data_IF_551578010876
#
_entry.id   IF_551578010876
#
_cell.length_a   1.000
_cell.length_b   1.000
_cell.length_c   1.000
_cell.angle_alpha   90.00
_cell.angle_beta   90.00
_cell.angle_gamma   90.00
#
_symmetry.space_group_name_H-M   'P 1'
#
loop_
_entity.id
_entity.type
_entity.pdbx_description
1 polymer ?
#
# COMPACT_ATOMS: atom_id res chain seq x y z
N UNK A 1 38.68 -4.17 -2.43
CA UNK A 1 36.92 -4.02 -3.29
C UNK A 1 36.43 -2.52 -3.31
N UNK A 2 36.26 -1.89 -4.57
CA UNK A 2 35.57 -0.33 -4.21
C UNK A 2 34.57 -0.99 -3.40
N UNK A 3 33.96 -0.21 -2.21
CA UNK A 3 32.95 0.03 -2.15
C UNK A 3 31.57 0.85 -2.73
N UNK A 4 30.36 -0.37 -3.78
CA UNK A 4 29.58 -0.04 -4.14
C UNK A 4 28.93 1.71 -3.64
N UNK A 5 28.96 2.74 -4.30
CA UNK A 5 28.72 4.09 -4.08
C UNK A 5 26.96 3.99 -3.99
N UNK A 6 26.71 3.94 -2.60
CA UNK A 6 25.33 3.86 -2.04
C UNK A 6 24.42 5.54 -1.96
N UNK A 7 23.48 5.74 -2.77
CA UNK A 7 22.91 6.80 -3.23
C UNK A 7 21.58 6.50 -1.52
N UNK A 8 21.67 7.48 -0.64
CA UNK A 8 20.52 7.40 0.09
C UNK A 8 19.75 8.60 -0.38
N UNK A 9 18.41 8.23 -0.70
CA UNK A 9 17.00 8.81 -1.08
C UNK A 9 16.11 9.55 0.12
N UNK A 10 15.85 10.66 -0.33
CA UNK A 10 14.79 11.53 1.08
C UNK A 10 13.65 11.97 0.45
N UNK A 11 12.73 12.26 1.34
CA UNK A 11 11.59 12.75 0.94
C UNK A 11 11.64 14.10 1.02
N UNK A 12 10.49 15.20 0.93
CA UNK A 12 10.58 16.61 0.62
C UNK A 12 10.69 16.99 1.88
N UNK A 13 10.05 16.52 3.32
CA UNK A 13 10.53 16.55 4.38
C UNK A 13 11.67 16.42 5.24
N UNK A 14 12.82 15.63 3.93
CA UNK A 14 14.09 15.06 4.87
C UNK A 14 14.19 13.90 5.31
N UNK A 15 13.18 12.99 5.45
CA UNK A 15 12.85 11.76 6.24
C UNK A 15 13.54 10.74 5.22
N UNK A 16 14.45 9.82 5.51
CA UNK A 16 15.38 8.93 4.06
C UNK A 16 14.05 8.06 3.91
N UNK A 17 13.71 7.67 2.57
CA UNK A 17 12.56 6.84 1.42
C UNK A 17 13.16 5.48 1.65
N UNK A 18 14.70 5.20 0.95
CA UNK A 18 15.66 4.03 0.64
C UNK A 18 16.94 4.27 0.38
N UNK A 19 17.87 3.52 0.43
CA UNK A 19 19.18 3.53 -0.31
C UNK A 19 19.36 2.31 -1.77
N UNK A 20 19.86 2.82 -2.74
CA UNK A 20 20.30 2.57 -3.35
C UNK A 20 21.57 2.29 -3.92
N UNK A 21 22.26 1.09 -5.12
CA UNK A 21 23.22 1.10 -4.87
C UNK A 21 23.66 1.30 -6.64
N UNK A 22 22.91 1.31 -7.44
CA UNK A 22 22.86 1.69 -9.23
C UNK A 22 22.09 2.81 -9.48
N UNK A 23 22.26 3.63 -10.52
CA UNK A 23 21.63 4.66 -11.29
C UNK A 23 20.39 3.65 -11.96
N UNK A 24 19.97 2.69 -12.42
CA UNK A 24 19.00 2.11 -12.92
C UNK A 24 18.21 1.36 -11.74
N UNK A 25 18.26 1.75 -10.43
CA UNK A 25 17.56 1.40 -9.34
C UNK A 25 16.48 2.70 -9.22
N UNK A 26 17.02 4.08 -9.91
CA UNK A 26 15.77 4.93 -9.46
C UNK A 26 14.52 4.96 -10.01
N UNK A 27 14.29 4.36 -11.36
CA UNK A 27 12.96 4.24 -11.74
C UNK A 27 11.96 3.47 -11.53
N UNK A 28 12.08 2.72 -10.44
CA UNK A 28 10.98 1.80 -9.81
C UNK A 28 10.55 2.31 -8.25
N UNK A 29 11.41 3.82 -8.02
CA UNK A 29 11.16 4.46 -6.95
C UNK A 29 10.48 5.91 -7.47
N UNK A 30 11.03 5.94 -8.39
CA UNK A 30 9.81 7.11 -9.48
C UNK A 30 8.65 6.20 -9.72
N UNK A 31 8.64 5.19 -10.30
CA UNK A 31 6.92 4.81 -10.65
C UNK A 31 6.08 4.66 -9.37
N UNK A 32 7.01 4.63 -8.36
CA UNK A 32 5.88 4.08 -7.34
C UNK A 32 5.41 5.05 -6.62
N UNK A 33 6.41 6.55 -6.68
CA UNK A 33 5.99 7.95 -6.37
C UNK A 33 4.75 8.37 -7.59
N UNK A 34 5.51 8.16 -8.88
CA UNK A 34 4.20 8.58 -9.59
C UNK A 34 3.12 7.95 -8.93
N UNK A 35 2.73 6.81 -9.43
CA UNK A 35 1.43 5.86 -8.70
C UNK A 35 1.10 6.32 -7.70
N UNK A 36 1.44 6.56 -6.56
CA UNK A 36 0.98 6.85 -5.04
C UNK A 36 0.31 8.47 -5.46
N UNK A 37 0.69 9.54 -6.10
CA UNK A 37 0.81 10.22 -6.52
C UNK A 37 -1.21 10.59 -7.40
N UNK A 38 -0.54 9.62 -8.04
CA UNK A 38 -2.25 9.25 -9.18
C UNK A 38 -3.17 8.53 -7.88
N UNK A 39 -3.03 7.68 -7.41
CA UNK A 39 -4.15 7.01 -6.53
C UNK A 39 -4.24 7.95 -5.53
N UNK A 40 -3.65 9.06 -4.98
CA UNK A 40 -4.16 10.05 -4.38
C UNK A 40 -5.04 11.10 -4.87
N UNK A 41 -5.76 11.25 -6.00
CA UNK A 41 -6.38 11.69 -6.91
C UNK A 41 -7.50 10.81 -7.10
N UNK A 42 -7.59 9.57 -6.72
CA UNK A 42 -8.59 8.95 -6.87
C UNK A 42 -9.93 8.52 -5.54
N UNK A 43 -9.47 10.07 -5.12
CA UNK A 43 -10.34 10.46 -3.44
C UNK A 43 -11.70 10.71 -3.90
N UNK A 44 -13.14 9.30 -3.91
CA UNK A 44 -14.44 10.86 -4.25
C UNK A 44 -15.07 11.14 -3.60
N UNK A 45 -14.36 12.77 -3.45
CA UNK A 45 -14.70 13.73 -2.27
C UNK A 45 -16.42 13.76 -1.54
N UNK A 46 -17.38 13.12 -2.43
CA UNK A 46 -18.77 12.73 -1.74
C UNK A 46 -18.65 11.28 -0.87
N UNK A 47 -17.55 11.00 -0.88
CA UNK A 47 -17.56 10.05 0.24
C UNK A 47 -16.66 10.45 1.59
N UNK A 48 -16.52 9.43 2.78
CA UNK A 48 -15.98 10.02 3.53
C UNK A 48 -14.19 8.80 3.27
N UNK A 49 -13.11 9.86 4.08
CA UNK A 49 -11.84 8.80 3.69
C UNK A 49 -12.14 7.63 4.51
N UNK A 50 -11.25 6.25 4.45
CA UNK A 50 -10.91 5.03 4.75
C UNK A 50 -9.70 5.59 5.86
N UNK A 51 -10.70 5.12 7.01
CA UNK A 51 -9.84 4.94 8.53
C UNK A 51 -8.58 4.09 8.67
N UNK A 52 -7.75 3.87 8.27
CA UNK A 52 -6.57 3.42 8.64
C UNK A 52 -5.73 3.51 9.81
N UNK A 53 -6.15 2.94 10.73
CA UNK A 53 -5.07 3.22 11.97
C UNK A 53 -4.36 1.49 12.46
N UNK A 54 -3.06 2.05 12.78
CA UNK A 54 -1.92 1.46 13.15
C UNK A 54 -2.36 1.62 14.84
N UNK A 55 -2.30 0.12 15.12
CA UNK A 55 -2.98 0.06 16.77
C UNK A 55 -1.76 0.08 17.85
N UNK A 56 -0.42 0.01 17.02
CA UNK A 56 1.16 0.44 17.92
C UNK A 56 1.25 1.71 18.03
N UNK A 57 0.29 2.18 17.34
CA UNK A 57 0.76 4.00 16.86
C UNK A 57 1.61 4.63 15.94
N UNK A 58 1.78 6.11 15.92
CA UNK A 58 2.68 6.67 15.00
C UNK A 58 3.79 6.89 15.26
N UNK A 59 4.62 6.22 16.37
CA UNK A 59 5.95 6.05 17.19
C UNK A 59 6.79 5.55 16.03
N UNK A 60 8.22 5.82 15.58
CA UNK A 60 9.07 4.77 15.14
C UNK A 60 8.93 3.42 15.38
N UNK A 61 8.85 2.17 14.63
CA UNK A 61 9.17 1.28 15.06
C UNK A 61 10.41 0.43 15.01
N UNK A 62 10.61 -0.48 16.33
CA UNK A 62 11.65 -0.93 15.60
C UNK A 62 11.99 -2.29 14.64
N UNK A 63 12.99 -2.19 13.64
CA UNK A 63 13.04 -3.58 13.07
C UNK A 63 12.62 -4.88 13.35
N UNK A 64 11.60 -5.35 13.00
CA UNK A 64 10.91 -6.60 13.20
C UNK A 64 9.97 -6.97 13.94
N UNK A 65 9.42 -5.62 14.41
CA UNK A 65 8.22 -5.58 15.15
C UNK A 65 7.24 -5.82 14.58
N UNK A 66 5.81 -7.15 14.64
CA UNK A 66 4.88 -6.65 14.11
C UNK A 66 3.88 -5.80 14.22
N UNK A 67 3.10 -5.21 12.86
CA UNK A 67 2.36 -3.76 13.33
C UNK A 67 1.15 -4.15 12.34
N UNK A 68 -0.10 -4.09 13.41
CA UNK A 68 -1.67 -4.34 13.41
C UNK A 68 -2.29 -3.26 12.99
N UNK A 69 -3.15 -3.13 11.67
CA UNK A 69 -3.50 -1.99 11.07
C UNK A 69 -4.93 -2.76 11.03
N UNK A 70 -5.69 -1.61 11.41
CA UNK A 70 -7.53 -2.09 11.44
C UNK A 70 -7.55 -0.93 10.24
N UNK A 71 -8.93 -1.34 9.54
CA UNK A 71 -9.41 -0.41 8.08
C UNK A 71 -10.73 -0.42 8.37
N UNK A 72 -11.81 0.87 8.10
CA UNK A 72 -13.24 0.91 8.06
C UNK A 72 -13.16 2.31 7.30
N UNK A 73 -14.07 1.82 6.36
CA UNK A 73 -14.63 2.84 5.68
C UNK A 73 -15.09 4.21 6.78
N UNK A 74 -14.89 5.23 5.90
CA UNK A 74 -15.03 6.54 6.54
C UNK A 74 -16.32 6.88 7.20
N UNK A 75 -17.45 6.72 6.50
CA UNK A 75 -19.08 6.28 7.07
C UNK A 75 -19.19 4.74 6.36
N UNK A 76 -20.35 4.22 7.82
CA UNK A 76 -20.68 2.87 7.65
C UNK A 76 -21.66 2.82 6.42
N UNK A 77 -22.31 3.79 6.34
CA UNK A 77 -23.73 3.93 5.79
C UNK A 77 -23.10 3.71 3.96
N UNK A 78 -22.24 3.68 3.44
CA UNK A 78 -21.67 3.86 2.34
C UNK A 78 -21.41 2.63 1.87
N UNK A 79 -21.37 1.77 2.50
CA UNK A 79 -22.17 0.21 1.76
C UNK A 79 -20.77 -0.39 1.34
N UNK A 80 -19.32 0.46 1.25
CA UNK A 80 -18.12 -0.24 0.78
C UNK A 80 -18.05 -1.25 1.95
N UNK A 81 -17.72 -2.21 1.42
CA UNK A 81 -17.85 -3.80 1.53
C UNK A 81 -16.41 -4.46 1.13
N UNK A 82 -16.24 -4.36 -0.44
CA UNK A 82 -15.04 -5.18 -0.96
C UNK A 82 -13.94 -4.26 -0.92
N UNK A 83 -12.87 -5.32 -0.06
CA UNK A 83 -11.59 -4.48 0.18
C UNK A 83 -10.84 -5.28 -0.65
N UNK A 84 -9.77 -4.18 -0.92
CA UNK A 84 -8.56 -4.99 -1.57
C UNK A 84 -7.18 -3.88 -0.58
N UNK A 85 -6.19 -4.76 -0.32
CA UNK A 85 -5.14 -4.26 0.42
C UNK A 85 -3.75 -4.95 -0.96
N UNK A 86 -2.62 -3.87 -1.11
CA UNK A 86 -1.46 -3.84 -1.43
C UNK A 86 -0.61 -3.31 -0.88
N UNK A 87 0.92 -3.31 -0.49
CA UNK A 87 1.92 -3.20 -0.21
C UNK A 87 2.76 -2.21 -1.46
N UNK A 88 3.28 -1.29 -1.47
CA UNK A 88 4.45 -0.48 -2.29
C UNK A 88 5.47 -0.49 -1.80
N UNK A 89 6.80 -1.57 -1.84
CA UNK A 89 7.93 -1.65 -1.25
C UNK A 89 8.81 -0.27 -1.12
N UNK A 90 9.98 -0.66 -0.22
CA UNK A 90 11.01 0.49 -0.51
C UNK A 90 11.83 0.96 -1.76
N UNK A 91 11.94 -0.44 -2.94
CA UNK A 91 12.62 -0.03 -3.83
C UNK A 91 10.93 -0.41 -5.36
N UNK A 92 9.71 0.01 -4.69
CA UNK A 92 9.11 -0.14 -5.85
C UNK A 92 8.35 -1.66 -6.36
N UNK A 93 8.49 -2.28 -5.17
CA UNK A 93 7.92 -3.91 -5.21
C UNK A 93 6.49 -3.68 -5.16
N UNK A 94 5.65 -4.46 -5.28
CA UNK A 94 4.00 -4.21 -5.84
C UNK A 94 4.06 -5.62 -4.84
N UNK A 95 3.50 -5.49 -3.21
CA UNK A 95 2.97 -6.78 -2.78
C UNK A 95 1.11 -6.66 -2.37
N UNK A 96 0.67 -7.59 -3.26
CA UNK A 96 -0.78 -8.22 -3.50
C UNK A 96 -0.96 -8.98 -1.82
N UNK A 97 -2.05 -8.51 -0.95
CA UNK A 97 -1.99 -8.36 0.39
C UNK A 97 -3.37 -8.76 0.45
N UNK A 98 -4.44 -8.50 0.13
CA UNK A 98 -5.63 -8.81 0.29
C UNK A 98 -6.94 -8.68 -0.97
N UNK A 99 -7.24 -9.79 -1.42
CA UNK A 99 -7.41 -10.97 -0.02
C UNK A 99 -6.44 -12.19 -1.16
N UNK A 100 -5.62 -12.86 -0.23
CA UNK A 100 -4.74 -13.72 -0.98
C UNK A 100 -6.00 -15.17 -0.94
N UNK A 101 -5.66 -16.55 -1.62
CA UNK A 101 -6.42 -16.73 -2.41
C UNK A 101 -6.19 -18.38 -1.41
N UNK A 102 -5.29 -18.27 -0.65
CA UNK A 102 -4.39 -19.27 0.29
C UNK A 102 -5.07 -19.61 1.34
N UNK A 103 -5.12 -18.34 2.00
CA UNK A 103 -5.80 -18.13 3.41
C UNK A 103 -7.34 -17.98 2.94
N UNK A 104 -8.04 -18.30 2.00
CA UNK A 104 -9.25 -18.03 1.30
C UNK A 104 -10.01 -17.19 2.00
N UNK A 105 -9.66 -15.82 1.82
CA UNK A 105 -10.09 -14.64 1.84
C UNK A 105 -11.39 -14.38 1.39
N UNK A 106 -12.53 -13.81 2.06
CA UNK A 106 -13.50 -13.28 1.63
C UNK A 106 -13.52 -12.11 0.47
N UNK A 107 -13.79 -12.14 -0.79
CA UNK A 107 -14.01 -10.80 -1.46
C UNK A 107 -14.31 -9.84 -0.73
N UNK A 108 -15.04 -9.59 0.13
CA UNK A 108 -16.20 -9.31 1.00
C UNK A 108 -15.95 -9.40 2.81
N UNK A 109 -15.57 -7.79 3.25
CA UNK A 109 -15.19 -7.82 4.45
C UNK A 109 -16.83 -7.87 4.97
N UNK A 110 -17.48 -8.75 5.87
CA UNK A 110 -18.12 -8.73 6.97
C UNK A 110 -18.45 -8.31 7.79
N UNK A 111 -17.73 -7.59 8.68
CA UNK A 111 -17.63 -6.29 9.62
C UNK A 111 -16.25 -5.49 9.53
N UNK A 112 -16.35 -4.61 10.07
CA UNK A 112 -15.68 -3.51 9.82
C UNK A 112 -15.77 -3.25 11.76
N UNK A 113 -14.32 -2.67 12.13
CA UNK A 113 -13.18 -2.48 11.07
C UNK A 113 -12.69 -3.90 11.21
N UNK A 114 -11.99 -3.81 10.12
CA UNK A 114 -11.46 -5.53 9.77
C UNK A 114 -10.00 -5.06 10.15
N UNK A 115 -9.25 -6.37 10.70
CA UNK A 115 -7.90 -6.29 11.64
C UNK A 115 -7.09 -7.01 10.19
N UNK A 116 -6.13 -6.34 9.85
CA UNK A 116 -5.37 -7.01 8.68
C UNK A 116 -4.30 -7.94 9.56
N UNK A 117 -4.29 -9.42 9.12
CA UNK A 117 -3.72 -10.54 9.35
C UNK A 117 -2.38 -9.81 9.79
N UNK A 118 -1.31 -10.70 10.76
CA UNK A 118 -0.24 -10.29 10.73
C UNK A 118 0.73 -10.38 9.78
N UNK A 119 1.15 -8.92 9.25
CA UNK A 119 2.37 -8.42 8.24
C UNK A 119 3.99 -9.11 8.64
N UNK A 120 4.28 -9.70 9.03
CA UNK A 120 6.16 -10.37 8.93
C UNK A 120 6.63 -8.56 8.60
N UNK A 121 6.94 -7.72 9.65
CA UNK A 121 8.28 -6.71 9.03
C UNK A 121 9.35 -7.74 8.51
N UNK A 122 9.65 -7.58 7.02
CA UNK A 122 10.67 -7.92 6.59
C UNK A 122 11.77 -6.65 7.04
N UNK A 123 12.89 -7.19 6.44
CA UNK A 123 13.67 -6.08 6.56
C UNK A 123 13.42 -4.59 5.88
N UNK A 124 12.56 -4.54 4.98
CA UNK A 124 12.59 -3.45 4.23
C UNK A 124 10.97 -2.36 5.17
N UNK A 125 10.03 -3.30 6.04
CA UNK A 125 9.17 -2.36 6.71
C UNK A 125 9.67 -0.89 7.41
N UNK A 126 9.33 -0.14 6.97
CA UNK A 126 9.77 1.26 7.36
C UNK A 126 9.80 2.55 6.18
N UNK A 127 9.83 1.75 4.87
CA UNK A 127 9.77 2.43 3.49
C UNK A 127 8.73 1.98 2.96
N UNK A 128 7.60 1.61 3.31
CA UNK A 128 6.42 1.11 2.52
C UNK A 128 5.40 1.69 2.60
N UNK A 129 4.38 2.16 1.35
CA UNK A 129 3.06 2.41 1.30
C UNK A 129 1.69 1.12 1.51
N UNK A 130 0.96 1.35 2.30
CA UNK A 130 0.35 -0.05 2.19
C UNK A 130 -0.61 1.18 1.56
N UNK A 131 -1.31 0.80 0.44
CA UNK A 131 -2.91 1.18 0.11
C UNK A 131 -4.53 -0.08 0.00
N UNK A 132 -4.99 0.51 0.40
CA UNK A 132 -6.66 0.12 0.39
C UNK A 132 -7.52 0.93 -0.33
N UNK A 133 -8.26 -0.40 -1.16
CA UNK A 133 -9.33 0.18 -2.03
C UNK A 133 -10.82 -0.23 -1.04
N UNK A 134 -11.29 0.04 -0.99
CA UNK A 134 -13.09 0.41 -0.75
C UNK A 134 -13.52 0.53 -1.91
N UNK A 135 -14.46 -0.73 -2.04
CA UNK A 135 -15.54 -0.46 -3.01
C UNK A 135 -16.80 -0.86 -2.71
N UNK A 136 -18.11 -0.88 -3.47
CA UNK A 136 -19.26 -1.18 -3.34
C UNK A 136 -19.46 -2.50 -3.66
N UNK A 137 -18.57 -3.54 -4.62
CA UNK A 137 -18.11 -4.86 -5.19
C UNK A 137 -16.85 -5.33 -6.15
N UNK A 138 -16.85 -6.99 -5.73
CA UNK A 138 -15.21 -6.61 -5.56
C UNK A 138 -14.77 -6.44 -6.90
N UNK A 139 -13.77 -5.40 -7.04
CA UNK A 139 -13.03 -5.19 -8.05
C UNK A 139 -12.15 -6.28 -8.72
N UNK A 140 -12.13 -7.15 -9.55
CA UNK A 140 -12.08 -8.41 -9.66
C UNK A 140 -10.74 -8.26 -10.39
N UNK A 141 -11.10 -7.19 -11.46
CA UNK A 141 -9.98 -6.94 -12.67
C UNK A 141 -8.62 -6.18 -11.42
N UNK A 142 -9.12 -5.61 -10.96
CA UNK A 142 -7.80 -4.60 -10.37
C UNK A 142 -7.00 -6.23 -9.69
N UNK A 143 -7.54 -7.04 -8.68
CA UNK A 143 -7.23 -8.31 -8.57
C UNK A 143 -6.40 -8.76 -9.73
N UNK A 144 -6.72 -9.35 -10.53
CA UNK A 144 -6.12 -10.03 -11.88
C UNK A 144 -5.11 -8.99 -11.86
N UNK A 145 -5.00 -7.48 -12.41
CA UNK A 145 -4.05 -6.82 -12.72
C UNK A 145 -3.22 -7.17 -11.83
N UNK A 146 -3.17 -6.91 -10.29
CA UNK A 146 -2.15 -6.70 -9.13
C UNK A 146 -1.44 -8.11 -9.41
N UNK A 147 -1.91 -9.30 -9.12
CA UNK A 147 -1.50 -10.35 -9.21
C UNK A 147 -0.61 -10.93 -10.45
N UNK A 148 -1.28 -10.19 -11.64
CA UNK A 148 -0.08 -10.51 -13.04
C UNK A 148 1.05 -10.50 -12.88
N UNK A 149 0.96 -8.60 -12.44
CA UNK A 149 2.07 -7.68 -12.41
C UNK A 149 2.95 -7.84 -11.55
N UNK A 150 2.85 -8.37 -10.07
CA UNK A 150 3.64 -8.58 -9.23
C UNK A 150 4.73 -9.00 -9.50
N UNK A 151 5.89 -8.94 -9.13
CA UNK A 151 6.41 -7.79 -7.92
C UNK A 151 6.43 -6.50 -9.13
N UNK A 152 6.70 -6.19 -9.38
CA UNK A 152 6.56 -4.86 -10.55
C UNK A 152 4.92 -4.17 -10.74
N UNK A 153 5.41 -2.94 -10.90
CA UNK A 153 4.37 -1.73 -10.43
C UNK A 153 3.29 -1.79 -11.77
N UNK A 154 2.27 -2.09 -11.80
CA UNK A 154 1.60 -1.06 -13.21
C UNK A 154 1.67 -0.18 -13.39
N UNK A 155 1.57 0.24 -14.28
CA UNK A 155 1.62 1.81 -14.87
C UNK A 155 0.38 2.63 -14.30
N UNK A 156 0.41 3.81 -14.31
CA UNK A 156 -0.68 4.26 -13.80
C UNK A 156 -1.99 4.25 -14.43
N UNK A 157 -1.85 4.71 -15.87
CA UNK A 157 -3.10 4.41 -17.13
C UNK A 157 -3.56 2.82 -17.16
N UNK A 158 -2.57 1.93 -16.34
CA UNK A 158 -3.43 0.42 -16.07
C UNK A 158 -3.81 -0.25 -15.09
N UNK A 159 -3.83 0.76 -14.07
CA UNK A 159 -4.67 0.47 -12.58
C UNK A 159 -5.56 1.69 -12.76
N UNK A 160 -6.01 2.80 -13.02
CA UNK A 160 -6.99 3.41 -13.08
C UNK A 160 -8.27 2.99 -13.53
N UNK A 161 -8.68 2.52 -14.47
CA UNK A 161 -9.70 2.18 -15.13
C UNK A 161 -10.16 0.69 -14.65
N UNK A 162 -9.75 0.32 -12.95
CA UNK A 162 -9.80 -0.64 -12.83
C UNK A 162 -10.56 -0.44 -10.90
N UNK A 163 -10.17 0.79 -10.60
CA UNK A 163 -10.69 1.56 -9.70
C UNK A 163 -11.88 1.91 -9.54
N UNK A 164 -12.86 2.23 -10.89
CA UNK A 164 -14.35 2.63 -10.56
C UNK A 164 -14.55 3.39 -9.97
N UNK A 165 -15.45 3.57 -9.32
CA UNK A 165 -15.86 4.27 -7.70
C UNK A 165 -15.60 3.54 -6.48
N UNK A 166 -14.25 3.34 -6.39
CA UNK A 166 -14.04 2.83 -5.32
C UNK A 166 -13.46 4.01 -4.30
N UNK A 167 -13.56 3.74 -3.18
CA UNK A 167 -12.78 4.65 -2.11
C UNK A 167 -11.09 4.07 -1.94
N UNK A 168 -10.06 4.92 -2.52
CA UNK A 168 -8.73 4.36 -2.27
C UNK A 168 -8.44 5.68 -0.66
N UNK A 169 -7.31 4.70 0.10
CA UNK A 169 -6.90 4.93 1.28
C UNK A 169 -5.19 4.80 1.35
N UNK A 170 -4.44 5.43 1.73
CA UNK A 170 -2.87 5.20 1.74
C UNK A 170 -2.52 5.33 3.32
N UNK A 171 -1.62 4.62 3.60
CA UNK A 171 -0.71 4.67 4.53
C UNK A 171 0.66 4.62 4.54
N UNK A 172 1.57 5.37 4.61
CA UNK A 172 3.07 5.38 4.94
C UNK A 172 3.74 4.87 6.08
N UNK A 173 3.92 3.89 6.27
CA UNK A 173 4.93 2.97 7.06
C UNK A 173 6.33 3.33 7.53
N UNK A 174 6.83 4.16 8.11
CA UNK A 174 8.00 4.18 8.60
C UNK A 174 8.51 3.63 10.13
N UNK A 175 9.66 3.32 9.78
CA UNK A 175 10.54 2.47 11.36
C UNK A 175 11.54 2.87 11.18
N UNK A 176 12.19 3.19 12.21
CA UNK A 176 13.67 3.87 12.91
C UNK A 176 14.62 2.78 13.22
N UNK A 177 15.57 2.86 13.17
CA UNK A 177 16.94 2.43 13.14
C UNK A 177 17.23 1.69 14.34
#
# INVERSE_FOLDING_TARGET
MKKARQIEVFNQTGDKITTLSKRDAWQPVIDKVRLLKTLATQFDMRLKPIRIELLEGDKLHQKGTFLHFTISPGNGSENLKALTIFGLGAKGELQFLYPIKEYKDSLLVEQFPYSVPEMTVGPSLGEENLVIVLCDTPAKELHKLLLRVQPKLPAPAQLLPHLGDCQVGEYAVFSGI
#
